data_IF_521523464431
#
_entry.id   IF_521523464431
#
_cell.length_a   1.000
_cell.length_b   1.000
_cell.length_c   1.000
_cell.angle_alpha   90.00
_cell.angle_beta   90.00
_cell.angle_gamma   90.00
#
_symmetry.space_group_name_H-M   'P 1'
#
loop_
_entity.id
_entity.type
_entity.pdbx_description
1 polymer ?
#
# COMPACT_ATOMS: atom_id res chain seq x y z
N UNK A 1 -24.22 9.90 -14.01
CA UNK A 1 -22.60 9.83 -14.21
C UNK A 1 -21.78 10.14 -14.63
N UNK A 2 -21.22 11.46 -14.43
CA UNK A 2 -20.10 11.82 -15.14
C UNK A 2 -18.99 11.12 -14.90
N UNK A 3 -18.41 10.38 -15.60
CA UNK A 3 -17.18 9.39 -15.96
C UNK A 3 -15.84 10.80 -16.45
N UNK A 4 -15.63 11.53 -15.66
CA UNK A 4 -14.78 12.34 -15.55
C UNK A 4 -13.22 11.75 -15.46
N UNK A 5 -12.46 11.58 -16.71
CA UNK A 5 -11.13 10.59 -16.84
C UNK A 5 -9.86 11.41 -15.57
N UNK A 6 -10.50 12.76 -15.40
CA UNK A 6 -9.35 13.08 -14.41
C UNK A 6 -10.24 14.08 -13.38
N UNK A 7 -9.78 13.98 -11.66
CA UNK A 7 -10.42 14.70 -11.06
C UNK A 7 -9.45 16.97 -11.68
N UNK A 8 -10.38 17.34 -11.75
CA UNK A 8 -9.83 18.51 -11.83
C UNK A 8 -10.04 19.46 -10.78
N UNK A 9 -9.64 19.25 -9.92
CA UNK A 9 -9.43 19.58 -8.43
C UNK A 9 -8.22 18.96 -7.90
N UNK A 10 -7.35 20.05 -7.13
CA UNK A 10 -6.47 18.91 -6.37
C UNK A 10 -6.67 18.31 -5.26
N UNK A 11 -7.81 18.26 -4.75
CA UNK A 11 -8.03 18.04 -3.08
C UNK A 11 -8.68 17.00 -3.84
N UNK A 12 -9.34 16.27 -4.81
CA UNK A 12 -10.16 15.57 -5.19
C UNK A 12 -9.15 14.31 -5.75
N UNK A 13 -7.80 14.88 -6.61
CA UNK A 13 -6.66 13.81 -6.80
C UNK A 13 -6.17 13.63 -5.77
N UNK A 14 -5.74 14.15 -4.93
CA UNK A 14 -5.45 13.77 -3.12
C UNK A 14 -6.06 12.70 -2.49
N UNK A 15 -7.54 12.83 -2.55
CA UNK A 15 -8.22 11.68 -2.30
C UNK A 15 -8.68 10.65 -2.76
N UNK A 16 -8.05 10.60 -3.55
CA UNK A 16 -7.97 9.56 -4.83
C UNK A 16 -6.86 8.85 -5.09
N UNK A 17 -5.82 9.74 -4.61
CA UNK A 17 -4.64 9.17 -4.63
C UNK A 17 -4.37 8.36 -3.09
N UNK A 18 -4.97 8.56 -2.08
CA UNK A 18 -5.07 8.09 -0.56
C UNK A 18 -5.74 6.68 -0.37
N UNK A 19 -7.08 6.69 -1.49
CA UNK A 19 -7.56 5.13 -1.77
C UNK A 19 -6.55 4.47 -2.42
N UNK A 20 -5.84 4.83 -3.52
CA UNK A 20 -4.71 3.91 -3.97
C UNK A 20 -4.25 3.59 -3.49
N UNK A 21 -3.36 4.09 -2.35
CA UNK A 21 -2.13 3.75 -1.87
C UNK A 21 -2.44 2.76 -0.67
N UNK A 22 -3.54 2.97 0.08
CA UNK A 22 -4.23 2.65 0.78
C UNK A 22 -4.55 1.15 0.60
N UNK A 23 -5.09 1.14 -1.04
CA UNK A 23 -5.50 -0.47 -1.30
C UNK A 23 -4.16 -1.22 -2.02
N UNK A 24 -3.31 -0.59 -2.57
CA UNK A 24 -2.19 -0.65 -2.73
C UNK A 24 -1.08 -1.59 -1.06
N UNK A 25 -1.37 -0.72 0.09
CA UNK A 25 -0.51 -0.90 1.52
C UNK A 25 -1.26 -2.48 1.32
N UNK A 26 -2.75 -2.61 1.43
CA UNK A 26 -3.41 -3.83 1.85
C UNK A 26 -3.21 -4.91 0.97
N UNK A 27 -2.88 -5.03 -0.16
CA UNK A 27 -2.33 -5.75 -1.35
C UNK A 27 -1.34 -6.23 -1.22
N UNK A 28 -0.24 -5.31 -0.99
CA UNK A 28 1.12 -5.70 -0.40
C UNK A 28 1.35 -6.45 0.67
N UNK A 29 0.66 -6.03 1.96
CA UNK A 29 0.84 -6.70 3.13
C UNK A 29 0.28 -7.92 3.21
N UNK A 30 -0.91 -8.08 2.52
CA UNK A 30 -1.96 -9.46 2.33
C UNK A 30 -1.11 -10.27 1.22
N UNK A 31 -0.58 -9.95 0.09
CA UNK A 31 0.38 -10.76 -0.38
C UNK A 31 1.48 -11.28 -0.14
N UNK A 32 2.28 -10.52 0.50
CA UNK A 32 3.44 -10.99 1.74
C UNK A 32 3.17 -11.76 2.75
N UNK A 33 2.32 -11.59 3.65
CA UNK A 33 1.78 -12.80 4.71
C UNK A 33 0.89 -14.00 3.35
N UNK A 34 0.56 -14.48 2.89
CA UNK A 34 -0.16 -15.45 2.09
C UNK A 34 1.05 -15.95 1.17
N UNK A 35 1.90 -14.95 0.72
CA UNK A 35 3.57 -16.07 0.24
C UNK A 35 4.29 -16.30 1.55
N UNK A 36 4.29 -15.77 2.27
CA UNK A 36 4.93 -16.14 4.05
C UNK A 36 4.63 -17.81 3.97
N UNK A 37 3.17 -17.54 4.05
CA UNK A 37 2.52 -18.87 4.63
C UNK A 37 2.40 -19.53 3.69
N UNK A 38 2.24 -19.67 2.15
CA UNK A 38 2.19 -20.42 1.55
C UNK A 38 3.48 -21.12 1.20
N UNK A 39 4.62 -20.05 1.22
CA UNK A 39 6.21 -20.60 1.53
C UNK A 39 6.46 -21.46 2.59
N UNK A 40 5.82 -21.35 3.75
CA UNK A 40 6.46 -22.54 4.96
C UNK A 40 5.78 -23.39 4.97
N UNK A 41 4.56 -23.32 4.62
CA UNK A 41 3.62 -24.54 4.04
C UNK A 41 4.48 -25.29 3.13
N UNK A 42 5.34 -25.43 2.16
CA UNK A 42 6.25 -25.87 1.29
C UNK A 42 7.70 -26.29 1.46
N UNK A 43 8.01 -25.23 2.13
CA UNK A 43 9.52 -25.82 2.77
C UNK A 43 9.47 -25.92 3.83
N UNK A 44 8.87 -25.62 4.99
CA UNK A 44 8.92 -25.89 6.30
C UNK A 44 10.09 -25.11 6.81
N UNK A 45 10.22 -24.05 6.44
CA UNK A 45 11.48 -22.73 6.73
C UNK A 45 11.31 -21.61 7.39
N UNK A 46 11.17 -21.58 8.70
CA UNK A 46 11.11 -20.15 9.19
C UNK A 46 12.30 -19.02 8.61
N UNK A 47 12.97 -19.29 7.46
CA UNK A 47 13.36 -18.23 6.96
C UNK A 47 12.25 -17.54 5.76
N UNK A 48 11.57 -18.19 5.11
CA UNK A 48 10.34 -18.02 4.33
C UNK A 48 9.53 -16.84 5.02
N UNK A 49 9.08 -17.39 6.49
CA UNK A 49 8.09 -16.69 7.27
C UNK A 49 9.07 -15.03 7.29
N UNK A 50 9.97 -14.70 7.32
CA UNK A 50 11.16 -13.32 7.60
C UNK A 50 10.71 -12.75 6.51
N UNK A 51 11.51 -13.54 5.27
CA UNK A 51 11.15 -12.32 3.96
C UNK A 51 9.99 -12.40 3.86
N UNK A 52 9.26 -13.22 3.90
CA UNK A 52 7.83 -12.62 3.43
C UNK A 52 7.26 -11.18 4.10
N UNK A 53 7.16 -11.54 5.70
CA UNK A 53 7.56 -10.88 6.33
C UNK A 53 8.28 -9.17 6.30
N UNK A 54 9.16 -9.25 5.51
CA UNK A 54 10.16 -8.34 5.35
C UNK A 54 9.43 -7.24 4.19
N UNK A 55 9.37 -8.47 2.72
CA UNK A 55 8.50 -7.73 2.17
C UNK A 55 7.40 -7.13 2.69
N UNK A 56 6.09 -7.42 2.94
CA UNK A 56 5.37 -7.02 3.61
C UNK A 56 5.17 -5.87 4.15
N UNK A 57 6.10 -5.90 5.04
CA UNK A 57 6.92 -4.52 6.14
C UNK A 57 7.12 -3.52 4.72
N UNK A 58 7.94 -4.06 3.98
CA UNK A 58 8.66 -2.64 3.00
C UNK A 58 7.39 -2.09 2.20
N UNK A 59 6.15 -3.20 1.89
CA UNK A 59 5.30 -3.02 0.83
C UNK A 59 4.71 -2.13 1.39
N UNK A 60 3.92 -1.99 2.85
CA UNK A 60 3.26 -1.68 3.73
C UNK A 60 3.94 -0.10 3.65
N UNK A 61 4.97 0.15 4.61
CA UNK A 61 5.54 0.77 4.48
C UNK A 61 5.76 2.28 4.06
N UNK A 62 5.90 1.40 2.60
CA UNK A 62 6.30 3.04 1.48
C UNK A 62 5.27 3.54 1.10
N UNK A 63 4.00 2.57 0.88
CA UNK A 63 2.31 2.97 0.87
C UNK A 63 2.17 3.83 1.66
N UNK A 64 2.31 3.52 2.99
CA UNK A 64 1.89 4.31 3.86
C UNK A 64 2.65 5.91 4.27
N UNK A 65 3.99 5.74 3.90
CA UNK A 65 4.76 7.10 3.89
C UNK A 65 4.40 8.02 2.62
N UNK A 66 3.72 7.58 1.46
CA UNK A 66 3.05 8.13 0.23
C UNK A 66 1.88 8.89 1.14
N UNK A 67 1.17 7.94 1.67
CA UNK A 67 -0.53 8.53 2.55
C UNK A 67 -0.09 9.72 3.45
N UNK A 68 1.02 9.62 4.20
CA UNK A 68 1.34 10.52 5.33
C UNK A 68 1.61 11.90 4.40
N UNK A 69 2.74 11.42 3.47
CA UNK A 69 2.97 12.85 2.55
C UNK A 69 1.95 13.69 2.07
N UNK A 70 0.60 13.07 1.30
CA UNK A 70 -0.55 13.83 0.96
C UNK A 70 -1.35 14.13 1.84
N UNK A 71 -1.78 13.72 3.25
CA UNK A 71 -2.24 14.00 4.71
C UNK A 71 -1.62 15.54 4.92
N UNK A 72 -0.39 15.39 5.53
CA UNK A 72 0.48 16.19 5.81
C UNK A 72 0.90 17.51 4.76
N UNK A 73 0.24 17.71 3.65
CA UNK A 73 0.36 18.54 2.59
C UNK A 73 -0.29 19.75 3.04
N UNK A 74 0.24 20.87 3.63
CA UNK A 74 -0.51 21.80 3.75
C UNK A 74 -0.64 22.49 2.61
N UNK A 75 -1.84 23.22 2.39
CA UNK A 75 -2.16 24.42 0.79
C UNK A 75 -1.35 25.92 1.45
N UNK A 76 -0.32 25.86 0.87
CA UNK A 76 0.00 27.35 1.20
C UNK A 76 -0.54 28.27 0.43
N UNK A 77 -1.52 29.40 0.79
CA UNK A 77 -2.47 30.36 0.11
C UNK A 77 -1.05 31.02 -0.05
#
# INVERSE_FOLDING_TARGET
MSIQPYPRNPIEKRKAEVRRYSRNAVASVGGGVALALAGFVLFHSSFVIVLGFLLAVIGGGMNALKVKKIVDHKDNY
#
